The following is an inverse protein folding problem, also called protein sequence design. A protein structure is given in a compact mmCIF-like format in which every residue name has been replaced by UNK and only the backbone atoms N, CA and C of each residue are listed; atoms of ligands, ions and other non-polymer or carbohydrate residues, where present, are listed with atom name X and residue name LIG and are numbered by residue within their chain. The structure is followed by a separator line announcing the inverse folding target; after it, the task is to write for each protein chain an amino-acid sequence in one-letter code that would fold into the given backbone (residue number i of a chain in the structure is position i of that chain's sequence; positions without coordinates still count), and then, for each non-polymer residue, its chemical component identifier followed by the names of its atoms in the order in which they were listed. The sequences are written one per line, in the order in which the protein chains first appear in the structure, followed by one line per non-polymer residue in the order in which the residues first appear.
data_IF_624740783516
#
_entry.id   IF_624740783516
#
_cell.length_a   1.000
_cell.length_b   1.000
_cell.length_c   1.000
_cell.angle_alpha   90.00
_cell.angle_beta   90.00
_cell.angle_gamma   90.00
#
_symmetry.space_group_name_H-M   'P 1'
#
loop_
_entity.id
_entity.type
_entity.pdbx_description
1 polymer ?
#
# COMPACT_ATOMS: atom_id res chain seq x y z
N UNK A 1 8.34 -7.05 -13.80
CA UNK A 1 7.40 -5.85 -13.98
C UNK A 1 6.25 -6.81 -13.39
N UNK A 2 5.40 -6.20 -12.67
CA UNK A 2 4.06 -7.00 -12.69
C UNK A 2 2.94 -5.86 -12.79
N UNK A 3 2.03 -6.88 -13.06
CA UNK A 3 0.95 -6.15 -14.03
C UNK A 3 0.28 -5.27 -14.16
N UNK A 4 -1.12 -4.88 -14.92
CA UNK A 4 -2.00 -3.52 -14.99
C UNK A 4 -2.74 -2.69 -13.49
N UNK A 5 -2.17 -2.10 -12.64
CA UNK A 5 -2.71 -1.49 -11.64
C UNK A 5 -3.53 -0.29 -11.68
N UNK A 6 -4.02 -0.18 -12.87
CA UNK A 6 -4.67 1.22 -13.27
C UNK A 6 -3.58 2.48 -13.45
N UNK A 7 -4.06 3.68 -13.90
CA UNK A 7 -3.47 5.21 -13.65
C UNK A 7 -2.91 5.49 -12.28
N UNK A 8 -1.96 6.28 -12.61
CA UNK A 8 -1.30 6.58 -11.37
C UNK A 8 -1.08 5.53 -10.14
N UNK A 9 -0.27 4.28 -10.69
CA UNK A 9 -0.48 3.29 -9.90
C UNK A 9 1.30 3.27 -9.74
N UNK A 10 1.79 3.76 -9.81
CA UNK A 10 3.84 3.57 -9.52
C UNK A 10 3.57 3.34 -8.26
N UNK A 11 4.24 1.87 -7.97
CA UNK A 11 4.70 1.78 -7.16
C UNK A 11 5.93 1.55 -6.47
N UNK A 12 6.49 1.83 -5.49
CA UNK A 12 7.80 1.72 -4.78
C UNK A 12 8.45 0.66 -4.08
N UNK A 13 7.70 -0.19 -3.10
CA UNK A 13 7.61 -1.39 -2.40
C UNK A 13 6.48 -2.15 -2.73
N UNK A 14 6.54 -3.87 -2.55
CA UNK A 14 5.88 -4.66 -1.89
C UNK A 14 6.43 -5.84 -1.36
N UNK A 15 5.19 -6.61 -0.84
CA UNK A 15 5.41 -7.37 -0.06
C UNK A 15 4.38 -8.58 -0.18
N UNK A 16 4.86 -10.08 -0.11
CA UNK A 16 3.48 -10.82 0.14
C UNK A 16 3.76 -11.42 1.08
N UNK A 17 2.06 -11.81 2.08
CA UNK A 17 1.80 -12.31 2.82
C UNK A 17 1.81 -13.98 2.71
N UNK A 18 2.26 -14.75 2.95
CA UNK A 18 2.71 -16.29 2.75
C UNK A 18 0.76 -16.88 3.39
N UNK A 19 0.52 -16.18 4.07
CA UNK A 19 -0.24 -16.65 5.49
C UNK A 19 -1.51 -16.62 4.56
N UNK A 20 -1.76 -15.49 4.05
CA UNK A 20 -3.29 -14.89 3.52
C UNK A 20 -3.02 -15.11 1.78
N UNK A 21 -1.59 -15.30 1.29
CA UNK A 21 -1.76 -15.16 -0.25
C UNK A 21 -2.08 -14.16 -0.69
N UNK A 22 -2.02 -13.03 0.00
CA UNK A 22 -2.53 -11.45 -0.16
C UNK A 22 -0.62 -11.22 -0.46
N UNK A 23 -0.30 -10.39 -2.18
CA UNK A 23 0.17 -9.50 -2.31
C UNK A 23 0.17 -8.17 -2.14
N UNK A 24 0.41 -7.57 -1.34
CA UNK A 24 0.64 -5.77 -0.90
C UNK A 24 1.29 -5.14 -1.66
N UNK A 25 1.64 -3.60 -2.30
CA UNK A 25 1.93 -2.92 -2.91
C UNK A 25 1.66 -1.61 -2.39
N UNK A 26 2.41 -0.50 -2.16
CA UNK A 26 2.48 1.07 -2.34
C UNK A 26 1.76 1.26 -3.23
N UNK A 27 0.96 2.44 -3.46
CA UNK A 27 0.47 3.46 -4.49
C UNK A 27 0.74 4.82 -3.62
N UNK A 28 2.18 5.17 -4.22
CA UNK A 28 2.21 6.59 -3.73
C UNK A 28 2.03 8.09 -3.99
N UNK A 29 1.70 7.84 -5.52
CA UNK A 29 0.63 8.44 -6.25
C UNK A 29 -0.74 8.96 -5.82
N UNK A 30 -0.89 7.50 -5.13
CA UNK A 30 -2.50 7.42 -4.56
C UNK A 30 -2.71 7.28 -3.25
N UNK A 31 -1.36 7.90 -2.37
CA UNK A 31 -1.58 7.61 -1.36
C UNK A 31 -2.33 6.59 -0.47
N UNK A 32 -2.15 5.27 -0.87
CA UNK A 32 -2.42 3.88 -0.56
C UNK A 32 -2.10 3.26 -0.62
N UNK A 33 -2.33 2.38 0.16
CA UNK A 33 -1.97 0.72 -0.05
C UNK A 33 -2.96 -0.14 -0.65
N UNK A 34 -2.22 -0.90 -1.75
CA UNK A 34 -2.87 -1.58 -2.72
C UNK A 34 -2.82 -3.23 -2.04
N UNK A 35 -3.62 -4.04 -2.61
CA UNK A 35 -3.51 -5.43 -2.00
C UNK A 35 -4.26 -6.31 -3.67
N UNK A 36 -4.09 -7.24 -3.63
CA UNK A 36 -4.34 -8.61 -4.43
C UNK A 36 -4.49 -9.92 -4.09
N UNK A 37 -5.26 -10.85 -4.20
CA UNK A 37 -5.43 -11.94 -3.16
C UNK A 37 -4.79 -13.20 -4.73
N UNK A 38 -3.69 -14.06 -4.90
CA UNK A 38 -3.64 -14.91 -5.29
C UNK A 38 -4.61 -16.22 -5.34
N UNK A 39 -4.85 -16.79 -3.59
CA UNK A 39 -5.82 -17.60 -3.59
C UNK A 39 -6.94 -17.75 -4.82
N UNK A 40 -7.74 -16.28 -4.53
CA UNK A 40 -8.67 -16.00 -5.79
C UNK A 40 -8.89 -17.00 -7.35
N UNK A 41 -7.03 -17.05 -7.47
CA UNK A 41 -7.19 -17.48 -8.95
C UNK A 41 -7.64 -16.50 -10.02
N UNK A 42 -7.95 -15.01 -9.81
CA UNK A 42 -7.78 -13.90 -10.54
C UNK A 42 -6.72 -13.68 -11.29
N UNK A 43 -6.77 -12.86 -12.09
CA UNK A 43 -5.73 -12.67 -12.97
C UNK A 43 -5.11 -11.25 -12.10
N UNK A 44 -4.04 -10.50 -12.75
CA UNK A 44 -3.75 -9.47 -11.86
C UNK A 44 -4.38 -8.17 -12.80
N UNK A 45 -5.84 -7.73 -12.42
CA UNK A 45 -6.07 -6.93 -13.51
C UNK A 45 -6.82 -5.83 -12.28
N UNK A 46 -7.29 -5.02 -13.06
CA UNK A 46 -7.53 -3.13 -12.10
C UNK A 46 -9.19 -3.85 -11.00
N UNK A 47 -9.94 -4.77 -11.92
CA UNK A 47 -11.36 -5.36 -11.18
C UNK A 47 -11.21 -6.22 -10.16
N UNK A 48 -9.51 -6.89 -9.88
CA UNK A 48 -9.27 -7.74 -8.87
C UNK A 48 -8.58 -6.95 -7.79
N UNK A 49 -8.37 -6.23 -7.77
CA UNK A 49 -7.46 -5.19 -6.52
C UNK A 49 -7.64 -4.86 -5.94
N UNK A 50 -7.81 -4.47 -5.07
CA UNK A 50 -8.41 -3.23 -3.46
C UNK A 50 -7.31 -2.47 -3.28
N UNK A 51 -7.51 -1.30 -2.64
CA UNK A 51 -6.65 -0.25 -2.09
C UNK A 51 -7.52 0.44 -0.71
N UNK A 52 -6.91 0.21 0.22
CA UNK A 52 -6.96 1.22 1.48
C UNK A 52 -6.29 2.69 1.27
N UNK A 53 -6.95 3.76 1.12
CA UNK A 53 -6.82 4.80 1.20
C UNK A 53 -6.10 5.38 2.82
N UNK A 54 -4.69 6.24 3.24
CA UNK A 54 -4.41 6.61 4.72
C UNK A 54 -5.47 7.50 4.35
N UNK A 55 -5.30 8.00 6.01
CA UNK A 55 -6.22 9.13 6.39
C UNK A 55 -5.68 10.81 5.39
N UNK A 56 -6.39 11.43 5.72
CA UNK A 56 -6.55 12.68 4.95
C UNK A 56 -5.23 13.97 5.22
N UNK A 57 -4.04 13.36 6.10
CA UNK A 57 -3.14 14.12 5.71
C UNK A 57 -2.71 13.99 4.29
N UNK A 58 -2.48 15.33 3.30
CA UNK A 58 -2.46 14.94 2.30
C UNK A 58 -1.21 15.32 1.22
N UNK A 59 -0.31 14.79 2.16
CA UNK A 59 1.24 14.28 2.58
C UNK A 59 1.95 13.70 2.90
N UNK A 60 1.74 12.85 3.22
CA UNK A 60 2.24 11.58 3.54
C UNK A 60 2.09 10.50 2.53
N UNK A 61 3.36 9.78 1.84
CA UNK A 61 3.02 9.19 0.75
C UNK A 61 3.65 7.68 1.30
N UNK A 62 3.11 6.61 1.01
CA UNK A 62 3.80 5.01 1.59
C UNK A 62 5.05 4.89 0.57
N UNK A 63 6.25 4.27 1.39
CA UNK A 63 7.74 4.53 0.68
C UNK A 63 8.07 3.20 0.10
N UNK A 64 7.43 2.31 1.78
CA UNK A 64 7.82 1.25 1.76
C UNK A 64 6.96 0.11 3.15
N UNK A 65 6.69 -0.94 2.55
CA UNK A 65 5.44 -2.15 3.20
C UNK A 65 6.18 -3.54 3.30
N UNK A 66 5.86 -4.09 4.31
CA UNK A 66 6.70 -4.94 4.85
C UNK A 66 5.34 -5.73 6.12
N UNK A 67 5.64 -7.22 5.59
CA UNK A 67 4.53 -8.12 6.77
C UNK A 67 5.26 -9.15 7.33
N UNK A 68 5.53 -8.81 8.95
CA UNK A 68 5.93 -9.65 9.60
C UNK A 68 5.39 -11.37 9.87
N UNK A 69 6.64 -11.59 10.49
CA UNK A 69 6.06 -13.71 10.60
C UNK A 69 4.89 -13.71 11.58
N UNK A 70 4.33 -12.75 11.98
CA UNK A 70 3.30 -12.66 13.59
C UNK A 70 1.74 -12.14 12.50
N UNK A 71 1.65 -11.90 11.24
CA UNK A 71 0.75 -11.64 10.14
C UNK A 71 0.33 -10.24 10.55
N UNK A 72 1.72 -8.91 11.11
CA UNK A 72 1.35 -7.90 11.22
C UNK A 72 2.08 -7.11 10.05
N UNK A 73 1.22 -6.46 9.41
CA UNK A 73 1.85 -5.41 8.15
C UNK A 73 2.26 -3.91 8.73
N UNK A 74 3.40 -3.36 8.17
CA UNK A 74 4.12 -2.42 8.10
C UNK A 74 3.97 -1.88 7.31
N UNK A 75 3.47 0.19 7.30
CA UNK A 75 3.84 0.72 6.01
C UNK A 75 4.60 2.13 6.43
N UNK A 76 5.60 2.06 5.90
CA UNK A 76 6.35 3.38 6.10
C UNK A 76 6.08 4.52 5.44
N UNK A 77 5.78 5.67 5.55
CA UNK A 77 5.75 6.90 4.72
C UNK A 77 6.41 7.93 5.20
N UNK A 78 6.53 8.75 4.24
CA UNK A 78 7.22 9.95 4.49
C UNK A 78 6.42 11.53 3.56
N UNK A 79 6.46 12.81 3.88
CA UNK A 79 6.45 13.64 2.68
C UNK A 79 7.68 13.99 2.08
N UNK A 80 8.59 13.49 1.47
CA UNK A 80 9.59 13.66 0.83
C UNK A 80 8.95 14.29 -0.28
N UNK A 81 8.22 13.50 -1.13
CA UNK A 81 8.03 13.44 -2.41
C UNK A 81 6.66 15.29 -2.70
N UNK A 82 6.26 15.10 -1.07
CA UNK A 82 5.98 16.65 -1.74
C UNK A 82 6.75 18.36 -1.30
N UNK A 83 7.69 17.85 -0.93
CA UNK A 83 8.87 18.26 -0.66
C UNK A 83 9.63 19.04 -2.24
N UNK A 84 10.10 17.61 -2.71
CA UNK A 84 10.66 17.41 -3.96
C UNK A 84 9.73 18.02 -5.35
N UNK A 85 8.24 17.99 -4.91
CA UNK A 85 7.27 18.97 -5.96
C UNK A 85 6.95 20.43 -5.73
N UNK A 86 7.45 20.88 -5.03
CA UNK A 86 7.49 22.15 -3.84
C UNK A 86 5.98 22.78 -3.62
N UNK A 87 5.40 21.34 -2.92
CA UNK A 87 4.37 22.19 -2.55
C UNK A 87 4.69 22.29 -0.89
N UNK A 88 3.42 23.38 -0.49
CA UNK A 88 3.42 24.42 0.62
C UNK A 88 3.51 23.31 1.95
N UNK A 89 4.49 22.92 1.83
CA UNK A 89 5.14 21.89 3.14
C UNK A 89 5.74 22.52 4.05
N UNK A 90 6.27 22.01 5.31
CA UNK A 90 7.42 22.66 6.16
C UNK A 90 8.84 21.61 5.67
N UNK A 91 9.72 22.63 5.68
CA UNK A 91 10.95 22.41 5.24
C UNK A 91 11.85 21.15 5.90
N UNK A 92 11.03 20.42 6.75
CA UNK A 92 11.46 19.28 7.65
C UNK A 92 10.17 17.59 6.68
N UNK A 93 11.79 16.47 6.57
CA UNK A 93 11.47 15.38 6.65
C UNK A 93 10.45 14.70 7.40
N UNK A 94 9.38 14.24 7.28
CA UNK A 94 8.51 13.49 8.46
C UNK A 94 8.63 11.77 8.28
N UNK A 95 8.21 11.19 8.81
CA UNK A 95 8.20 9.66 8.58
C UNK A 95 7.47 9.17 10.07
N UNK A 96 6.51 8.28 9.57
CA UNK A 96 5.58 7.90 9.81
C UNK A 96 5.58 6.27 9.54
N UNK A 97 5.26 5.16 10.54
CA UNK A 97 4.95 4.00 10.40
C UNK A 97 3.50 3.56 11.30
N UNK A 98 3.17 3.32 10.23
CA UNK A 98 1.77 2.32 10.45
C UNK A 98 1.48 1.15 10.84
N UNK A 99 0.67 0.51 11.41
CA UNK A 99 0.65 -0.90 11.90
C UNK A 99 -0.78 -1.31 11.58
N UNK A 100 -1.02 -2.78 11.21
CA UNK A 100 -2.00 -3.11 11.72
C UNK A 100 -2.26 -4.97 11.55
N UNK A 101 -3.21 -5.65 11.66
CA UNK A 101 -2.81 -7.17 11.82
C UNK A 101 -3.43 -7.49 9.94
N UNK A 102 -3.25 -8.22 9.15
CA UNK A 102 -3.21 -8.43 7.88
C UNK A 102 -4.69 -9.06 7.83
N UNK A 103 -5.27 -9.73 8.51
CA UNK A 103 -6.47 -10.47 8.53
C UNK A 103 -7.72 -9.48 8.82
N UNK A 104 -7.27 -8.58 9.96
CA UNK A 104 -7.97 -7.59 9.93
C UNK A 104 -8.46 -6.21 8.81
N UNK A 105 -6.99 -6.19 8.12
CA UNK A 105 -7.08 -4.85 6.96
C UNK A 105 -7.87 -5.47 5.53
N UNK A 106 -7.42 -6.85 5.56
CA UNK A 106 -8.34 -7.32 4.40
C UNK A 106 -9.80 -7.73 4.15
N UNK A 107 -9.89 -7.69 5.71
CA UNK A 107 -11.60 -8.35 6.06
C UNK A 107 -12.81 -7.88 5.10
N UNK A 108 -13.54 -8.31 4.60
CA UNK A 108 -14.61 -7.82 3.64
C UNK A 108 -14.26 -7.01 2.75
N UNK A 109 -12.95 -7.27 2.07
CA UNK A 109 -12.70 -6.75 0.66
C UNK A 109 -12.57 -7.85 -0.27
N UNK A 110 -12.15 -7.70 -1.29
CA UNK A 110 -11.89 -8.53 -2.91
C UNK A 110 -10.40 -9.39 -2.18
N UNK A 111 -9.37 -8.67 -1.42
CA UNK A 111 -8.21 -9.08 -1.03
C UNK A 111 -8.41 -10.41 0.01
N UNK A 112 -9.66 -10.29 0.42
CA UNK A 112 -9.87 -11.28 1.73
C UNK A 112 -9.97 -12.70 1.29
N UNK A 113 -9.76 -13.32 2.30
CA UNK A 113 -9.56 -14.98 2.05
C UNK A 113 -11.48 -15.45 1.42
#
# INVERSE_FOLDING_TARGET
MMGNRSPFSQTTASTFDEETGVLFYTLTARNALGCWSYRKGDEFIDSTQWSVKGRVHDFAHPIDVRVDKRGSIWLLNNNYMDILLNMTLPEVTTYEIYTAKVRELIADTVCDI
#
